data_IF_174709893753
#
_entry.id   IF_174709893753
#
_cell.length_a   1.000
_cell.length_b   1.000
_cell.length_c   1.000
_cell.angle_alpha   90.00
_cell.angle_beta   90.00
_cell.angle_gamma   90.00
#
_symmetry.space_group_name_H-M   'P 1'
#
loop_
_entity.id
_entity.type
_entity.pdbx_description
1 polymer ?
#
# COMPACT_ATOMS: atom_id res chain seq x y z
N UNK A 1 -6.32 -11.03 0.37
CA UNK A 1 -5.42 -10.57 -0.34
C UNK A 1 -5.50 -9.90 -1.75
N UNK A 2 -6.74 -10.27 -2.73
CA UNK A 2 -7.26 -10.39 -4.23
C UNK A 2 -7.66 -8.54 -4.51
N UNK A 3 -8.19 -7.76 -3.14
CA UNK A 3 -7.95 -6.71 -3.27
C UNK A 3 -7.25 -5.27 -3.36
N UNK A 4 -5.93 -5.43 -2.21
CA UNK A 4 -5.08 -5.03 -2.70
C UNK A 4 -4.17 -5.08 -4.26
N UNK A 5 -4.24 -6.17 -4.73
CA UNK A 5 -3.88 -6.21 -6.30
C UNK A 5 -4.96 -5.04 -7.24
N UNK A 6 -6.11 -5.80 -6.96
CA UNK A 6 -7.49 -4.93 -7.47
C UNK A 6 -6.80 -3.46 -7.65
N UNK A 7 -7.10 -2.86 -6.45
CA UNK A 7 -6.69 -1.29 -6.49
C UNK A 7 -5.45 -0.83 -6.35
N UNK A 8 -4.58 -1.76 -6.48
CA UNK A 8 -3.15 -1.33 -6.89
C UNK A 8 -3.29 -1.38 -9.28
N UNK A 9 -4.32 -1.37 -9.42
CA UNK A 9 -4.37 -1.63 -10.96
C UNK A 9 -5.28 0.04 -11.31
N UNK A 10 -5.98 0.58 -10.49
CA UNK A 10 -6.52 1.38 -10.16
C UNK A 10 -6.14 2.86 -11.48
N UNK A 11 -4.80 3.10 -10.87
CA UNK A 11 -4.20 4.30 -11.60
C UNK A 11 -2.46 3.35 -11.82
N UNK A 12 -1.72 4.07 -12.81
CA UNK A 12 -0.69 3.70 -12.79
C UNK A 12 0.15 4.93 -13.75
N UNK A 13 0.70 5.25 -13.83
CA UNK A 13 1.83 5.70 -14.74
C UNK A 13 2.44 5.19 -16.15
N UNK A 14 2.05 5.31 -16.88
CA UNK A 14 2.46 4.86 -18.44
C UNK A 14 4.14 4.74 -18.69
N UNK A 15 4.66 4.40 -19.72
CA UNK A 15 6.12 4.78 -19.82
C UNK A 15 7.25 5.79 -20.31
N UNK A 16 5.24 6.63 -20.44
CA UNK A 16 6.01 8.42 -20.97
C UNK A 16 5.63 9.13 -19.74
N UNK A 17 5.21 8.40 -18.49
CA UNK A 17 4.56 9.34 -17.06
C UNK A 17 3.48 10.03 -17.09
N UNK A 18 2.88 9.72 -18.18
CA UNK A 18 1.56 9.89 -18.30
C UNK A 18 0.43 9.27 -17.02
N UNK A 19 -0.32 9.74 -15.94
CA UNK A 19 -1.25 9.39 -15.05
C UNK A 19 -2.55 8.19 -15.87
N UNK A 20 -2.25 7.26 -16.08
CA UNK A 20 -3.81 6.55 -16.51
C UNK A 20 -4.48 6.06 -15.05
N UNK A 21 -6.21 6.32 -15.56
CA UNK A 21 -7.42 5.96 -14.18
C UNK A 21 -7.74 4.90 -14.84
N UNK A 22 -8.03 3.70 -14.20
CA UNK A 22 -9.65 2.99 -14.76
C UNK A 22 -10.26 3.24 -14.34
N UNK A 23 -11.30 4.00 -15.23
CA UNK A 23 -12.67 4.42 -15.18
C UNK A 23 -13.44 3.72 -14.56
N UNK A 24 -13.52 1.95 -14.67
CA UNK A 24 -14.19 0.87 -14.31
C UNK A 24 -13.72 1.02 -12.70
N UNK A 25 -13.13 1.85 -12.15
CA UNK A 25 -12.60 1.47 -10.88
C UNK A 25 -12.93 2.40 -9.87
N UNK A 26 -13.91 3.06 -10.59
CA UNK A 26 -14.27 4.51 -9.65
C UNK A 26 -14.27 4.79 -8.00
N UNK A 27 -14.29 3.63 -7.19
CA UNK A 27 -14.03 4.10 -5.43
C UNK A 27 -12.77 5.00 -5.23
N UNK A 28 -12.10 5.23 -5.27
CA UNK A 28 -11.06 5.83 -5.06
C UNK A 28 -11.65 7.38 -5.29
N UNK A 29 -12.05 7.67 -6.37
CA UNK A 29 -12.14 9.26 -6.15
C UNK A 29 -13.18 9.21 -4.97
N UNK A 30 -13.86 8.28 -4.46
CA UNK A 30 -15.36 8.91 -2.97
C UNK A 30 -14.40 9.16 -2.46
N UNK A 31 -13.03 9.11 -2.20
CA UNK A 31 -11.74 9.13 -0.68
C UNK A 31 -11.55 10.30 -1.28
N UNK A 32 -11.93 11.22 -2.19
CA UNK A 32 -10.85 12.22 -2.90
C UNK A 32 -11.25 13.73 -2.85
N UNK A 33 -11.13 14.29 -2.07
CA UNK A 33 -11.37 15.14 -0.58
C UNK A 33 -10.49 16.16 -0.53
N UNK A 34 -10.11 16.72 -1.90
CA UNK A 34 -9.01 17.94 -1.09
C UNK A 34 -9.53 19.67 -1.41
N UNK A 35 -9.40 20.36 -0.74
CA UNK A 35 -9.61 22.33 -1.09
C UNK A 35 -11.26 21.89 -0.57
N UNK A 36 -11.66 22.69 -1.97
CA UNK A 36 -13.48 23.02 -2.15
C UNK A 36 -13.96 21.92 -3.38
N UNK A 37 -13.21 20.53 -3.83
CA UNK A 37 -13.04 19.72 -4.38
C UNK A 37 -13.41 18.29 -3.63
N UNK A 38 -14.47 17.55 -4.44
CA UNK A 38 -15.05 16.73 -3.83
C UNK A 38 -15.15 15.68 -4.84
N UNK A 39 -14.68 14.19 -4.71
CA UNK A 39 -15.07 13.32 -5.68
C UNK A 39 -14.00 13.35 -6.68
N UNK A 40 -13.09 14.45 -7.02
CA UNK A 40 -12.33 14.08 -8.22
C UNK A 40 -10.55 14.40 -7.65
N UNK A 41 -9.84 13.24 -7.87
CA UNK A 41 -8.84 13.76 -7.71
C UNK A 41 -7.89 14.38 -8.94
N UNK A 42 -6.95 15.18 -8.62
CA UNK A 42 -6.32 16.05 -9.86
C UNK A 42 -5.19 15.43 -10.00
N UNK A 43 -4.29 14.53 -9.50
CA UNK A 43 -3.14 14.29 -10.18
C UNK A 43 -3.09 12.49 -9.34
N UNK A 44 -1.57 12.17 -9.84
CA UNK A 44 -1.15 10.68 -9.03
C UNK A 44 -1.27 10.69 -7.36
N UNK A 45 -0.76 11.82 -6.90
CA UNK A 45 -0.32 11.59 -5.42
C UNK A 45 -1.96 11.78 -4.67
N UNK A 46 -2.82 12.88 -4.84
CA UNK A 46 -4.48 12.79 -3.84
C UNK A 46 -4.78 11.21 -5.14
N UNK A 47 -4.86 11.02 -5.79
CA UNK A 47 -4.99 9.52 -6.43
C UNK A 47 -4.19 7.88 -5.06
N UNK A 48 -3.06 8.77 -4.95
CA UNK A 48 -2.45 7.60 -3.81
C UNK A 48 -2.96 7.59 -2.54
N UNK A 49 -3.37 9.01 -2.16
CA UNK A 49 -3.28 9.02 -0.93
C UNK A 49 -5.06 8.75 -0.53
N UNK A 50 -5.82 8.89 -1.21
CA UNK A 50 -7.57 8.50 -1.30
C UNK A 50 -7.31 6.66 -1.49
N UNK A 51 -6.34 6.43 -2.24
CA UNK A 51 -6.32 4.96 -2.29
C UNK A 51 -5.92 4.40 -1.09
N UNK A 52 -5.09 5.00 -0.15
CA UNK A 52 -5.05 4.54 1.30
C UNK A 52 -6.15 4.34 1.85
N UNK A 53 -6.57 5.07 1.99
CA UNK A 53 -8.54 5.84 2.85
C UNK A 53 -9.41 4.38 2.21
N UNK A 54 -9.38 4.08 0.76
CA UNK A 54 -10.00 3.10 0.34
C UNK A 54 -9.88 1.79 0.41
N UNK A 55 -8.15 1.36 0.66
CA UNK A 55 -7.76 0.55 0.66
C UNK A 55 -7.89 -0.14 1.98
N UNK A 56 -7.68 1.00 3.70
CA UNK A 56 -7.97 0.60 4.32
C UNK A 56 -9.85 0.17 4.82
N UNK A 57 -10.73 0.70 3.94
CA UNK A 57 -11.78 0.33 4.12
C UNK A 57 -12.18 -0.87 3.38
N UNK A 58 -11.75 -1.23 2.52
CA UNK A 58 -11.81 -2.54 2.01
C UNK A 58 -11.60 -3.52 2.68
N UNK A 59 -9.97 -3.38 3.04
CA UNK A 59 -9.64 -4.57 3.53
C UNK A 59 -10.53 -4.79 4.98
N UNK A 60 -10.79 -3.64 5.36
CA UNK A 60 -11.52 -3.97 6.77
C UNK A 60 -12.65 -4.71 6.97
N UNK A 61 -13.70 -4.10 5.60
CA UNK A 61 -14.92 -4.79 5.50
C UNK A 61 -14.81 -6.28 5.04
N UNK A 62 -13.95 -6.71 4.24
CA UNK A 62 -13.97 -7.65 3.70
C UNK A 62 -13.66 -8.71 4.33
N UNK A 63 -12.26 -8.22 5.12
CA UNK A 63 -11.21 -9.80 5.94
C UNK A 63 -11.29 -9.09 7.23
N UNK A 64 -11.97 -8.03 7.63
CA UNK A 64 -11.88 -8.27 9.69
C UNK A 64 -10.32 -8.24 10.06
N UNK A 65 -9.18 -7.51 9.36
CA UNK A 65 -8.13 -7.26 9.59
C UNK A 65 -7.93 -6.59 10.80
N UNK A 66 -7.17 -6.55 11.84
CA UNK A 66 -6.67 -5.70 12.73
C UNK A 66 -6.39 -4.56 12.49
N UNK A 67 -6.14 -3.71 13.06
CA UNK A 67 -6.28 -2.40 12.76
C UNK A 67 -4.44 -2.23 12.24
N UNK A 68 -3.63 -2.47 13.08
CA UNK A 68 -2.43 -2.68 13.21
C UNK A 68 -1.38 -3.29 11.69
N UNK A 69 -2.51 -4.50 11.28
CA UNK A 69 -2.08 -5.14 10.36
C UNK A 69 -2.40 -4.41 8.97
N UNK A 70 -3.95 -3.65 8.90
CA UNK A 70 -4.36 -3.00 7.82
C UNK A 70 -3.83 -1.64 7.85
N UNK A 71 -3.09 -0.95 8.96
CA UNK A 71 -2.19 0.03 8.85
C UNK A 71 -0.72 -0.22 8.06
N UNK A 72 -0.37 -1.20 8.32
CA UNK A 72 0.80 -2.31 7.90
C UNK A 72 0.97 -1.90 6.14
N UNK A 73 -0.08 -2.59 6.17
CA UNK A 73 -0.50 -3.20 4.62
C UNK A 73 -0.84 -2.27 3.45
N UNK A 74 -1.27 -0.81 4.19
CA UNK A 74 -1.58 0.41 3.50
C UNK A 74 -0.40 1.32 3.09
N UNK A 75 0.59 1.05 4.39
CA UNK A 75 1.92 1.61 3.93
C UNK A 75 2.62 1.07 3.27
N UNK A 76 2.47 -0.25 3.31
CA UNK A 76 3.74 -0.75 2.36
C UNK A 76 2.89 -0.82 0.87
N UNK A 77 1.84 -0.60 0.22
CA UNK A 77 1.14 -0.40 -0.57
C UNK A 77 1.42 0.97 -1.15
N UNK A 78 1.24 2.21 -0.38
CA UNK A 78 1.79 3.54 -0.95
C UNK A 78 3.35 3.34 -0.93
N UNK A 79 4.18 3.05 -0.08
CA UNK A 79 5.83 2.65 -0.55
C UNK A 79 6.15 2.21 -1.88
N UNK A 80 5.00 1.08 -2.46
CA UNK A 80 5.06 0.83 -3.39
C UNK A 80 4.53 1.54 -4.45
N UNK A 81 3.54 2.25 -4.26
CA UNK A 81 2.96 3.50 -5.67
C UNK A 81 3.87 4.60 -5.36
N UNK A 82 4.31 5.08 -4.48
CA UNK A 82 4.93 5.83 -4.95
C UNK A 82 6.61 5.93 -5.13
N UNK A 83 7.37 4.19 -4.79
CA UNK A 83 8.34 3.64 -5.66
C UNK A 83 8.23 3.01 -7.49
N UNK A 84 7.19 3.29 -7.56
CA UNK A 84 6.84 3.32 -9.13
C UNK A 84 6.82 4.31 -10.10
N UNK A 85 6.50 5.23 -9.22
CA UNK A 85 6.81 6.53 -9.62
C UNK A 85 7.64 7.27 -10.69
N UNK A 86 7.71 7.56 -11.86
CA UNK A 86 8.60 7.55 -12.49
C UNK A 86 9.77 9.69 -11.56
N UNK A 87 8.81 10.58 -11.46
CA UNK A 87 9.12 11.51 -10.51
C UNK A 87 9.22 11.13 -9.35
N UNK A 88 10.78 10.70 -8.54
CA UNK A 88 10.57 11.02 -6.85
C UNK A 88 10.56 12.10 -6.18
N UNK A 89 9.63 12.26 -5.81
CA UNK A 89 8.80 13.82 -4.95
C UNK A 89 9.28 13.63 -3.48
N UNK A 90 9.32 12.97 -3.18
CA UNK A 90 9.72 12.26 -1.34
C UNK A 90 10.45 11.72 -1.27
N UNK A 91 11.83 12.01 -0.42
CA UNK A 91 12.46 11.26 0.14
C UNK A 91 12.10 10.40 1.65
N UNK A 92 10.89 10.66 2.17
CA UNK A 92 10.40 10.35 3.10
C UNK A 92 9.03 10.11 3.02
N UNK A 93 8.34 8.97 3.41
CA UNK A 93 6.91 8.67 3.52
C UNK A 93 6.14 9.88 4.58
N UNK A 94 7.05 10.24 5.27
CA UNK A 94 6.11 11.08 6.08
C UNK A 94 6.39 12.72 5.26
N UNK A 95 6.75 12.97 4.20
CA UNK A 95 6.66 14.30 3.67
C UNK A 95 5.50 14.08 2.48
N UNK A 96 4.84 12.86 2.32
CA UNK A 96 4.29 12.82 1.25
C UNK A 96 2.89 12.60 2.32
N UNK A 97 2.82 11.81 3.69
CA UNK A 97 1.99 11.86 4.19
C UNK A 97 1.29 12.97 5.07
N UNK A 98 2.33 14.05 5.29
CA UNK A 98 1.81 15.45 5.86
C UNK A 98 1.15 16.48 4.36
N UNK A 99 1.84 16.13 3.44
CA UNK A 99 1.26 17.08 2.23
C UNK A 99 0.26 16.36 1.63
N UNK A 100 -0.21 15.21 1.66
CA UNK A 100 -1.25 14.54 0.91
C UNK A 100 -2.37 13.89 2.12
N UNK A 101 -1.82 13.20 2.56
CA UNK A 101 -2.69 11.78 3.64
C UNK A 101 -3.36 13.10 4.51
N UNK A 102 -2.80 13.99 5.49
CA UNK A 102 -3.11 14.59 6.27
C UNK A 102 -4.24 16.01 5.97
N UNK A 103 -3.81 16.17 4.54
CA UNK A 103 -4.45 17.19 3.62
C UNK A 103 -5.99 16.94 3.19
N UNK A 104 -5.89 15.54 3.02
CA UNK A 104 -7.53 14.77 2.87
C UNK A 104 -8.11 15.22 3.49
N UNK A 105 -9.87 15.65 3.73
CA UNK A 105 -10.58 15.75 4.28
C UNK A 105 -11.52 14.37 4.84
N UNK A 106 -11.00 13.50 4.30
CA UNK A 106 -11.63 11.92 4.75
C UNK A 106 -10.59 11.05 5.46
N UNK A 107 -9.82 11.91 5.67
CA UNK A 107 -8.22 11.61 6.90
C UNK A 107 -9.13 11.85 7.82
N UNK A 108 -9.74 12.26 8.77
CA UNK A 108 -10.31 12.45 10.12
C UNK A 108 -11.60 11.71 9.83
N UNK A 109 -12.25 11.30 8.90
CA UNK A 109 -13.95 10.78 9.20
C UNK A 109 -13.88 9.63 10.05
N UNK A 110 -14.88 9.67 10.18
CA UNK A 110 -15.14 8.71 11.10
C UNK A 110 -15.43 7.13 10.17
N UNK A 111 -15.12 5.84 10.45
CA UNK A 111 -15.54 4.72 10.01
C UNK A 111 -16.84 4.48 10.09
N UNK A 112 -17.41 4.09 9.11
CA UNK A 112 -18.77 3.57 9.43
C UNK A 112 -18.70 2.32 9.95
N UNK A 113 -19.50 1.92 11.01
CA UNK A 113 -19.53 1.10 12.00
C UNK A 113 -18.85 0.63 13.08
N UNK A 114 -17.97 2.06 13.18
CA UNK A 114 -17.30 2.52 14.18
C UNK A 114 -16.79 4.18 14.52
N UNK A 115 -17.97 4.47 15.22
CA UNK A 115 -17.96 5.82 15.26
C UNK A 115 -17.28 6.24 15.91
N UNK A 116 -16.26 5.79 16.92
CA UNK A 116 -14.93 6.10 17.72
C UNK A 116 -13.94 6.13 17.14
N UNK A 117 -13.78 5.85 15.57
CA UNK A 117 -12.61 5.48 15.36
C UNK A 117 -12.63 6.11 13.97
N UNK A 118 -11.35 6.64 13.61
CA UNK A 118 -10.99 7.52 12.13
C UNK A 118 -9.90 6.84 11.46
N UNK A 119 -10.09 7.28 10.63
CA UNK A 119 -8.96 6.78 9.83
C UNK A 119 -7.34 7.05 10.20
N UNK A 120 -7.29 8.23 10.30
CA UNK A 120 -6.09 8.90 11.01
C UNK A 120 -6.13 7.99 12.15
N UNK A 121 -6.71 7.80 13.24
CA UNK A 121 -6.17 6.57 13.84
C UNK A 121 -5.98 5.23 13.98
N UNK A 122 -5.79 5.04 12.90
CA UNK A 122 -5.76 3.75 12.05
C UNK A 122 -4.19 3.95 11.72
N UNK A 123 -4.18 4.89 10.71
CA UNK A 123 -2.76 5.23 10.29
C UNK A 123 -2.03 5.31 11.23
N UNK A 124 -2.21 6.33 12.08
CA UNK A 124 -1.10 6.44 12.65
C UNK A 124 -0.55 5.75 14.11
N UNK A 125 -1.43 4.07 13.83
CA UNK A 125 -0.76 3.34 15.11
C UNK A 125 0.33 2.77 14.42
N UNK A 126 0.82 3.32 12.70
CA UNK A 126 1.99 2.61 12.43
C UNK A 126 3.26 3.73 11.50
N UNK A 127 2.76 5.19 12.29
CA UNK A 127 3.12 6.01 12.25
C UNK A 127 4.80 6.40 12.40
N UNK A 128 5.38 5.72 12.75
CA UNK A 128 6.96 4.61 13.01
C UNK A 128 7.55 4.60 11.45
N UNK A 129 6.77 3.39 10.63
CA UNK A 129 6.91 3.22 9.09
C UNK A 129 6.21 4.73 8.31
N UNK A 130 6.07 5.26 8.80
CA UNK A 130 5.80 6.18 7.75
C UNK A 130 6.99 7.46 7.84
N UNK A 131 7.88 7.23 9.09
CA UNK A 131 9.16 8.03 8.83
C UNK A 131 10.25 7.21 8.46
N UNK A 132 9.78 6.56 7.89
CA UNK A 132 11.25 5.61 6.98
C UNK A 132 11.39 6.26 5.98
N UNK A 133 12.49 5.92 5.25
CA UNK A 133 12.98 6.92 3.96
C UNK A 133 12.27 5.76 2.65
N UNK A 134 12.01 6.50 2.11
CA UNK A 134 11.11 5.49 0.77
C UNK A 134 12.32 4.88 0.25
N UNK A 135 13.36 4.83 -0.14
CA UNK A 135 14.55 4.19 -0.36
C UNK A 135 14.93 2.98 0.31
N UNK A 136 14.35 2.92 1.97
CA UNK A 136 14.46 1.98 2.39
C UNK A 136 12.99 1.11 2.85
N UNK A 137 11.96 1.46 3.00
CA UNK A 137 10.91 0.67 2.73
C UNK A 137 10.62 0.44 1.42
N UNK A 138 11.02 0.47 0.34
CA UNK A 138 10.86 0.11 -1.14
C UNK A 138 11.60 -0.89 -1.56
N UNK A 139 12.43 -1.79 -0.42
CA UNK A 139 13.33 -2.64 -0.45
C UNK A 139 12.33 -3.52 -0.54
N UNK A 140 11.35 -3.93 0.18
CA UNK A 140 10.05 -4.55 0.50
C UNK A 140 8.93 -4.84 -0.51
N UNK A 141 9.17 -3.70 -1.54
CA UNK A 141 8.06 -3.21 -2.22
C UNK A 141 8.09 -5.14 -3.16
N UNK A 142 8.94 -5.72 -3.50
CA UNK A 142 9.08 -6.58 -4.64
C UNK A 142 8.71 -7.86 -3.82
N UNK A 143 8.89 -8.17 -2.63
CA UNK A 143 8.08 -9.38 -2.04
C UNK A 143 6.78 -8.63 -1.64
N UNK A 144 6.63 -7.75 -0.96
CA UNK A 144 4.96 -6.92 -1.05
C UNK A 144 4.60 -7.42 -1.99
N UNK A 145 4.77 -7.05 -3.13
CA UNK A 145 4.09 -7.41 -4.64
C UNK A 145 3.67 -8.70 -4.86
N UNK A 146 4.98 -9.37 -5.07
CA UNK A 146 4.55 -10.57 -5.12
C UNK A 146 3.33 -12.01 -4.53
N UNK A 147 3.33 -11.15 -3.07
CA UNK A 147 2.06 -11.84 -1.99
C UNK A 147 0.92 -11.69 -2.48
N UNK A 148 0.58 -10.22 -2.34
CA UNK A 148 -0.98 -9.72 -3.44
C UNK A 148 -1.01 -10.47 -4.95
N UNK A 149 -0.01 -10.53 -5.52
CA UNK A 149 -0.05 -10.99 -7.21
C UNK A 149 -0.31 -12.14 -6.92
N UNK A 150 0.16 -13.05 -6.47
CA UNK A 150 0.17 -14.57 -6.53
C UNK A 150 -1.26 -15.11 -5.71
N UNK A 151 -1.73 -14.16 -4.22
CA UNK A 151 -3.31 -13.90 -3.79
C UNK A 151 -4.07 -14.03 -4.84
N UNK A 152 -3.89 -12.84 -5.94
CA UNK A 152 -4.89 -12.57 -6.99
C UNK A 152 -5.04 -13.09 -7.70
N UNK A 153 -4.06 -14.30 -8.08
CA UNK A 153 -4.00 -15.44 -9.46
C UNK A 153 -4.76 -16.00 -9.27
N UNK A 154 -4.33 -16.59 -7.50
CA UNK A 154 -4.88 -18.07 -7.56
C UNK A 154 -6.25 -17.90 -7.31
N UNK A 155 -7.09 -16.75 -7.11
CA UNK A 155 -8.79 -16.20 -7.20
C UNK A 155 -9.13 -16.14 -8.83
N UNK A 156 -8.30 -15.64 -9.88
CA UNK A 156 -9.24 -15.30 -10.92
C UNK A 156 -8.50 -15.93 -12.38
N UNK A 157 -7.07 -16.91 -11.92
CA UNK A 157 -7.03 -17.52 -13.10
C UNK A 157 -5.98 -18.79 -13.35
N UNK A 158 -6.05 -19.82 -13.95
CA UNK A 158 -4.96 -21.05 -13.68
C UNK A 158 -3.40 -20.53 -14.08
N UNK A 159 -2.72 -20.20 -12.85
CA UNK A 159 -1.27 -20.03 -12.87
C UNK A 159 -0.53 -21.01 -13.51
N UNK A 160 0.08 -20.96 -14.73
CA UNK A 160 1.27 -22.43 -15.35
C UNK A 160 1.70 -22.26 -13.93
N UNK A 161 2.41 -23.34 -13.82
CA UNK A 161 2.78 -23.53 -12.47
C UNK A 161 4.29 -23.19 -12.70
N UNK A 162 4.66 -23.08 -14.02
CA UNK A 162 6.45 -22.49 -14.22
C UNK A 162 6.15 -21.10 -13.85
N UNK A 163 4.98 -20.05 -13.70
CA UNK A 163 4.73 -18.73 -13.37
C UNK A 163 4.87 -18.71 -11.96
N UNK A 164 4.07 -19.84 -11.45
CA UNK A 164 3.95 -19.65 -10.03
C UNK A 164 5.24 -20.05 -8.88
N UNK A 165 6.04 -20.97 -9.66
CA UNK A 165 6.94 -21.02 -8.87
C UNK A 165 8.03 -20.41 -9.20
N UNK A 166 8.34 -19.53 -10.50
CA UNK A 166 9.03 -18.40 -10.81
C UNK A 166 9.19 -17.09 -10.01
N UNK A 167 8.03 -16.77 -9.34
CA UNK A 167 7.55 -15.93 -8.22
C UNK A 167 7.69 -16.17 -6.89
N UNK A 168 7.74 -17.31 -7.00
CA UNK A 168 7.81 -18.01 -5.36
C UNK A 168 9.65 -17.89 -5.21
N UNK A 169 9.82 -18.11 -5.72
CA UNK A 169 11.51 -18.41 -6.31
C UNK A 169 12.30 -17.03 -5.54
N UNK A 170 11.61 -16.06 -6.35
CA UNK A 170 12.30 -14.32 -6.44
C UNK A 170 11.13 -14.06 -4.77
N UNK A 171 10.49 -14.38 -4.89
CA UNK A 171 10.02 -13.91 -3.06
C UNK A 171 11.47 -14.64 -2.15
N UNK A 172 11.41 -15.93 -2.33
CA UNK A 172 12.62 -16.52 -1.66
C UNK A 172 14.10 -15.79 -1.17
N UNK A 173 14.78 -15.77 -2.48
CA UNK A 173 15.56 -14.76 -2.88
C UNK A 173 15.58 -13.59 -2.79
N UNK A 174 14.92 -12.66 -2.67
CA UNK A 174 14.77 -11.20 -2.12
C UNK A 174 14.23 -11.24 -0.90
N UNK A 175 13.69 -11.76 0.13
CA UNK A 175 13.28 -11.99 1.46
C UNK A 175 14.83 -12.63 2.09
N UNK A 176 15.41 -13.57 1.78
CA UNK A 176 16.84 -13.76 2.05
C UNK A 176 17.51 -13.30 2.34
N UNK A 177 17.86 -11.89 0.95
CA UNK A 177 18.73 -10.58 0.85
C UNK A 177 18.21 -9.64 2.14
N UNK A 178 17.36 -9.76 2.07
CA UNK A 178 16.81 -8.65 3.30
C UNK A 178 17.00 -9.27 4.83
N UNK A 179 16.75 -10.74 4.85
CA UNK A 179 16.77 -11.13 5.94
C UNK A 179 18.50 -11.11 6.85
N UNK A 180 19.35 -10.63 5.76
CA UNK A 180 20.60 -10.53 5.75
C UNK A 180 21.03 -9.00 5.82
N UNK A 181 20.19 -8.52 5.87
CA UNK A 181 20.28 -6.71 6.22
C UNK A 181 21.33 -6.73 7.38
N UNK A 182 21.75 -5.74 7.40
CA UNK A 182 22.37 -5.27 8.60
C UNK A 182 21.16 -4.61 9.47
N UNK A 183 20.28 -4.02 9.29
CA UNK A 183 19.31 -3.29 9.86
C UNK A 183 17.95 -4.09 10.09
N UNK A 184 18.35 -5.32 9.86
CA UNK A 184 16.98 -6.36 10.20
C UNK A 184 17.70 -7.06 11.52
N UNK A 185 17.81 -5.99 12.83
CA UNK A 185 18.18 -6.18 14.26
C UNK A 185 16.38 -6.52 14.88
N UNK A 186 16.47 -7.52 15.94
CA UNK A 186 15.31 -7.37 16.60
C UNK A 186 14.71 -6.88 17.21
N UNK A 187 13.36 -6.65 16.78
CA UNK A 187 12.15 -5.90 17.41
C UNK A 187 12.04 -4.54 16.27
N UNK A 188 13.21 -3.87 15.60
CA UNK A 188 13.31 -2.69 14.58
C UNK A 188 12.31 -3.37 13.77
N UNK A 189 11.82 -1.55 13.25
CA UNK A 189 10.47 -2.00 12.17
C UNK A 189 11.07 -2.89 10.42
N UNK A 190 12.41 -2.75 10.55
CA UNK A 190 12.28 -3.51 9.35
C UNK A 190 12.28 -5.11 9.66
N UNK A 191 13.20 -5.58 10.94
CA UNK A 191 12.70 -7.07 11.15
C UNK A 191 10.71 -7.50 11.31
N UNK A 192 10.18 -6.36 11.77
CA UNK A 192 8.79 -6.35 12.39
C UNK A 192 8.21 -6.32 10.63
N UNK A 193 8.38 -5.63 9.86
CA UNK A 193 7.90 -5.83 7.96
C UNK A 193 8.34 -7.01 7.24
N UNK A 194 9.86 -7.70 8.02
CA UNK A 194 9.91 -8.73 7.16
C UNK A 194 8.98 -10.27 8.03
N UNK A 195 8.88 -9.97 9.58
CA UNK A 195 8.45 -11.28 9.67
C UNK A 195 6.71 -11.27 9.26
N UNK A 196 6.05 -10.10 9.50
CA UNK A 196 4.78 -10.08 8.67
C UNK A 196 4.67 -10.79 7.03
N UNK A 197 5.85 -10.09 6.45
CA UNK A 197 6.09 -10.89 4.76
C UNK A 197 5.88 -12.20 4.96
N UNK A 198 7.12 -13.12 6.00
CA UNK A 198 6.90 -13.96 5.75
C UNK A 198 5.91 -14.78 6.36
N UNK A 199 5.17 -14.32 7.71
CA UNK A 199 3.77 -14.86 7.84
C UNK A 199 2.68 -14.95 7.29
N UNK A 200 2.74 -14.05 6.16
CA UNK A 200 2.02 -13.93 4.75
C UNK A 200 2.25 -14.99 3.83
N UNK A 201 3.18 -15.23 3.73
CA UNK A 201 3.68 -16.00 2.78
C UNK A 201 4.11 -17.58 3.19
N UNK A 202 3.87 -17.65 4.34
CA UNK A 202 3.75 -19.39 4.51
C UNK A 202 2.25 -19.84 4.84
#
# INVERSE_FOLDING_TARGET
>A
YYDIYTINRYFFENDKGKLIVQRKYGPTHDYCHYENTSGKCRDYFELASSGVIHLLKTLRDKYSLEYDKLAEYAILWLSYKLNMQKKRNFDKLNDFYTSYIVNNKCYDDKIKGNEDLTYKEIIDKKKDMMNMNIKEISKFNIPFYILFYLNYVFHDEYLPCKVYSGYAKRFANDFEKLSKDSKNIEESLYNKILSTLSDDYN
#
